data_IF_132993411941
#
_entry.id   IF_132993411941
#
_cell.length_a   1.000
_cell.length_b   1.000
_cell.length_c   1.000
_cell.angle_alpha   90.00
_cell.angle_beta   90.00
_cell.angle_gamma   90.00
#
_symmetry.space_group_name_H-M   'P 1'
#
loop_
_entity.id
_entity.type
_entity.pdbx_description
1 polymer ?
#
# COMPACT_ATOMS: atom_id res chain seq x y z
N UNK A 1 8.13 25.94 -39.15
CA UNK A 1 8.07 25.40 -37.56
C UNK A 1 7.17 24.15 -37.52
N UNK A 2 8.02 22.87 -37.76
CA UNK A 2 6.71 22.01 -38.20
C UNK A 2 7.75 20.71 -37.41
N UNK A 3 8.92 20.76 -36.64
CA UNK A 3 9.44 19.53 -35.82
C UNK A 3 9.35 19.91 -34.13
N UNK A 4 8.35 19.26 -33.83
CA UNK A 4 8.53 18.87 -32.54
C UNK A 4 6.97 18.26 -32.11
N UNK A 5 6.41 17.30 -33.05
CA UNK A 5 5.27 16.82 -32.06
C UNK A 5 5.03 15.57 -33.13
N UNK A 6 6.22 14.72 -32.41
CA UNK A 6 6.33 13.30 -32.30
C UNK A 6 6.69 12.45 -31.54
N UNK A 7 6.85 13.07 -29.99
CA UNK A 7 7.13 12.29 -29.01
C UNK A 7 6.46 12.57 -28.00
N UNK A 8 5.06 12.93 -28.03
CA UNK A 8 4.30 13.27 -27.04
C UNK A 8 3.32 12.46 -26.28
N UNK A 9 3.03 11.12 -27.43
CA UNK A 9 2.18 10.33 -26.69
C UNK A 9 2.74 8.90 -25.44
N UNK A 10 4.01 8.77 -25.42
CA UNK A 10 4.67 7.90 -24.95
C UNK A 10 4.84 8.43 -23.67
N UNK A 11 5.01 9.21 -23.11
CA UNK A 11 5.10 9.92 -21.58
C UNK A 11 3.77 10.32 -21.14
N UNK A 12 2.69 10.05 -21.55
CA UNK A 12 1.28 10.04 -20.81
C UNK A 12 1.11 8.84 -20.64
N UNK A 13 1.61 7.44 -21.23
CA UNK A 13 1.23 6.13 -21.01
C UNK A 13 2.00 5.92 -19.36
N UNK A 14 3.52 6.55 -19.50
CA UNK A 14 3.95 6.47 -18.34
C UNK A 14 3.49 6.89 -16.90
N UNK A 15 2.90 8.02 -17.28
CA UNK A 15 2.05 8.54 -15.98
C UNK A 15 0.89 8.03 -15.46
N UNK A 16 0.34 7.38 -16.28
CA UNK A 16 -1.18 6.49 -15.50
C UNK A 16 -0.41 5.05 -15.00
N UNK A 17 0.73 4.43 -15.59
CA UNK A 17 1.55 3.24 -15.21
C UNK A 17 1.93 4.01 -13.61
N UNK A 18 2.76 5.52 -13.48
CA UNK A 18 3.10 5.35 -11.96
C UNK A 18 2.33 6.09 -11.28
N UNK A 19 0.84 6.44 -11.47
CA UNK A 19 -0.32 6.93 -10.90
C UNK A 19 -0.99 5.94 -10.23
N UNK A 20 -1.15 4.58 -11.16
CA UNK A 20 -1.91 3.26 -10.76
C UNK A 20 -0.83 2.49 -9.90
N UNK A 21 0.43 2.66 -9.92
CA UNK A 21 1.92 2.00 -9.25
C UNK A 21 1.84 2.54 -7.89
N UNK A 22 1.53 4.15 -7.97
CA UNK A 22 1.23 4.74 -6.55
C UNK A 22 -0.21 4.49 -5.52
N UNK A 23 -0.75 4.60 -6.41
CA UNK A 23 -2.42 4.09 -5.69
C UNK A 23 -2.49 2.63 -5.17
N UNK A 24 -1.27 1.63 -6.14
CA UNK A 24 -1.65 0.28 -5.68
C UNK A 24 -0.67 0.10 -4.21
N UNK A 25 0.31 0.87 -4.31
CA UNK A 25 1.59 0.96 -3.25
C UNK A 25 0.62 1.52 -2.02
N UNK A 26 -0.07 2.60 -2.12
CA UNK A 26 -0.56 2.77 -1.15
C UNK A 26 -1.73 2.43 -0.24
N UNK A 27 -2.84 0.78 -1.24
CA UNK A 27 -3.55 0.41 -0.90
C UNK A 27 -2.83 -0.84 -0.10
N UNK A 28 -2.14 -1.17 -0.51
CA UNK A 28 -0.85 -2.23 0.19
C UNK A 28 -0.14 -1.96 1.18
N UNK A 29 -0.09 -0.65 1.08
CA UNK A 29 0.73 -0.42 2.68
C UNK A 29 0.44 0.87 3.45
N UNK A 30 -0.86 0.95 2.91
CA UNK A 30 -1.96 2.40 4.08
C UNK A 30 -2.08 1.17 5.39
N UNK A 31 -1.53 1.81 6.34
CA UNK A 31 -1.91 1.50 7.37
C UNK A 31 -2.86 1.43 7.98
N UNK A 32 -3.67 2.67 7.53
CA UNK A 32 -5.04 2.38 8.17
C UNK A 32 -6.16 1.35 7.12
N UNK A 33 -5.70 1.25 5.95
CA UNK A 33 -6.88 0.25 5.29
C UNK A 33 -6.33 -1.17 6.03
N UNK A 34 -4.81 -1.84 5.93
CA UNK A 34 -4.34 -2.82 6.73
C UNK A 34 -5.04 -3.16 7.85
N UNK A 35 -5.31 -2.07 8.92
CA UNK A 35 -5.92 -1.67 10.32
C UNK A 35 -7.22 -2.16 10.58
N UNK A 36 -7.90 -1.54 9.06
CA UNK A 36 -9.41 -2.07 9.02
C UNK A 36 -9.89 -3.42 8.38
N UNK A 37 -8.84 -3.72 7.80
CA UNK A 37 -8.86 -5.30 7.48
C UNK A 37 -8.68 -6.58 8.60
N UNK A 38 -7.92 -5.76 8.88
CA UNK A 38 -7.55 -6.46 10.48
C UNK A 38 -8.53 -6.89 11.47
N UNK A 39 -9.28 -5.88 11.75
CA UNK A 39 -10.54 -5.53 12.27
C UNK A 39 -11.68 -6.28 11.92
N UNK A 40 -12.07 -5.72 10.48
CA UNK A 40 -13.11 -6.43 10.06
C UNK A 40 -13.15 -8.33 9.84
N UNK A 41 -12.01 -8.77 9.65
CA UNK A 41 -11.42 -10.17 9.76
C UNK A 41 -11.91 -10.59 11.23
N UNK A 42 -11.62 -10.23 12.41
CA UNK A 42 -11.66 -10.54 13.92
C UNK A 42 -13.23 -10.59 13.71
N UNK A 43 -13.94 -9.43 13.19
CA UNK A 43 -15.61 -9.70 13.28
C UNK A 43 -16.22 -10.71 12.77
N UNK A 44 -15.18 -11.06 11.36
CA UNK A 44 -16.05 -12.09 11.12
C UNK A 44 -15.56 -13.40 11.32
N UNK A 45 -14.66 -13.51 12.03
CA UNK A 45 -14.20 -15.02 13.01
C UNK A 45 -15.22 -14.72 14.29
N UNK A 46 -15.43 -13.55 14.61
CA UNK A 46 -16.45 -13.62 16.26
C UNK A 46 -17.34 -14.18 15.34
N UNK A 47 -18.12 -13.65 14.53
CA UNK A 47 -19.30 -13.79 13.88
C UNK A 47 -19.69 -15.75 13.67
N UNK A 48 -18.17 -15.87 13.77
CA UNK A 48 -18.27 -17.64 13.01
C UNK A 48 -18.73 -17.54 11.12
N UNK A 49 -18.24 -16.34 10.63
CA UNK A 49 -18.17 -16.52 9.28
C UNK A 49 -16.72 -17.20 8.18
N UNK A 50 -15.90 -17.10 9.40
CA UNK A 50 -14.82 -17.44 8.62
C UNK A 50 -13.90 -18.86 9.80
N UNK A 51 -13.43 -19.94 9.46
CA UNK A 51 -13.14 -20.92 10.16
C UNK A 51 -11.49 -20.27 10.77
N UNK A 52 -11.21 -20.47 12.17
CA UNK A 52 -10.14 -20.01 12.71
C UNK A 52 -8.60 -20.78 11.58
N UNK A 53 -8.38 -21.61 10.78
CA UNK A 53 -7.39 -21.82 10.07
C UNK A 53 -7.60 -20.77 9.08
N UNK A 54 -8.69 -20.63 8.48
CA UNK A 54 -8.36 -19.32 7.66
C UNK A 54 -8.22 -17.86 7.98
N UNK A 55 -8.70 -17.71 9.28
CA UNK A 55 -8.77 -16.46 10.09
C UNK A 55 -7.02 -16.23 10.17
N UNK A 56 -6.68 -17.34 11.23
CA UNK A 56 -5.05 -17.37 10.96
C UNK A 56 -4.19 -17.21 9.72
N UNK A 57 -3.99 -17.61 8.94
CA UNK A 57 -3.47 -17.38 7.77
C UNK A 57 -3.41 -16.33 7.25
N UNK A 58 -4.93 -15.72 7.25
CA UNK A 58 -5.41 -13.91 6.56
C UNK A 58 -4.96 -13.36 7.45
N UNK A 59 -4.86 -13.30 8.69
CA UNK A 59 -4.26 -12.60 10.03
C UNK A 59 -3.00 -12.37 10.07
N UNK A 60 -2.07 -13.61 9.37
CA UNK A 60 -0.51 -13.47 9.54
C UNK A 60 -0.46 -12.55 8.34
N UNK A 61 -1.04 -12.77 7.05
CA UNK A 61 -0.36 -12.12 6.16
C UNK A 61 -0.65 -10.65 6.32
N UNK A 62 -1.95 -10.19 6.53
CA UNK A 62 -2.11 -8.54 7.15
C UNK A 62 -1.10 -8.11 7.96
N UNK A 63 -1.00 -8.85 9.19
CA UNK A 63 0.52 -8.52 9.98
C UNK A 63 1.56 -8.26 9.23
N UNK A 64 2.16 -9.06 8.49
CA UNK A 64 2.97 -9.13 8.01
C UNK A 64 2.85 -7.78 6.99
N UNK A 65 2.24 -7.60 6.23
CA UNK A 65 1.95 -5.92 5.57
C UNK A 65 2.18 -5.25 6.20
N UNK A 66 1.58 -5.30 7.30
CA UNK A 66 1.31 -4.04 8.75
C UNK A 66 2.39 -3.71 9.29
N UNK A 67 3.57 -4.72 9.04
CA UNK A 67 4.98 -4.33 9.76
C UNK A 67 5.68 -3.81 9.02
N UNK A 68 5.78 -4.26 7.69
CA UNK A 68 6.49 -3.49 6.49
C UNK A 68 5.94 -1.89 6.32
N UNK A 69 4.84 -1.94 6.25
CA UNK A 69 4.05 -0.72 6.03
C UNK A 69 4.98 0.03 7.40
N UNK A 70 5.01 -0.01 8.85
CA UNK A 70 5.37 0.53 9.92
C UNK A 70 6.89 0.78 9.61
N UNK A 71 7.73 -0.28 9.14
CA UNK A 71 8.87 0.11 8.95
C UNK A 71 9.30 1.12 7.67
N UNK A 72 8.71 1.24 6.48
CA UNK A 72 8.28 2.30 5.91
C UNK A 72 8.17 3.72 6.05
N UNK A 73 7.63 4.03 7.03
CA UNK A 73 6.97 4.55 7.56
C UNK A 73 8.13 5.42 8.36
N UNK A 74 8.54 4.80 9.27
CA UNK A 74 9.65 4.84 10.19
C UNK A 74 10.97 5.80 9.57
N UNK A 75 11.50 4.34 8.47
CA UNK A 75 12.62 5.25 7.65
C UNK A 75 12.35 6.55 6.87
N UNK A 76 11.27 6.40 6.36
CA UNK A 76 10.81 8.17 5.93
C UNK A 76 10.78 9.13 6.79
N UNK A 77 10.43 9.20 7.96
CA UNK A 77 10.31 9.82 9.39
C UNK A 77 12.06 10.24 9.64
N UNK A 78 12.83 8.96 9.55
CA UNK A 78 14.20 9.13 9.79
C UNK A 78 15.37 9.88 9.14
N UNK A 79 14.86 9.63 7.80
CA UNK A 79 15.17 10.38 6.08
C UNK A 79 14.67 11.77 6.28
N UNK A 80 13.58 12.81 6.87
CA UNK A 80 12.68 13.60 6.73
C UNK A 80 13.22 13.98 7.94
N UNK A 81 13.97 13.53 9.10
CA UNK A 81 14.50 14.25 10.15
C UNK A 81 16.26 14.52 9.83
N UNK A 82 16.92 13.77 9.37
CA UNK A 82 18.56 14.02 9.01
C UNK A 82 18.64 14.76 7.73
N UNK A 83 17.86 15.35 7.01
CA UNK A 83 17.47 16.27 6.04
C UNK A 83 17.49 17.86 6.23
N UNK A 84 17.42 17.78 8.10
CA UNK A 84 16.55 19.08 8.45
C UNK A 84 18.09 19.58 9.41
N UNK A 85 19.17 18.37 9.86
CA UNK A 85 20.33 18.73 10.14
C UNK A 85 21.13 19.32 9.27
#
# INVERSE_FOLDING_TARGET
MLHKIVTAPMNVMVKIGEKVKEEAEKELYDLPTIQRKLIHLQTMYEQGEVAEDDYKNKEEDLLYRYEQAKLIEMKQWQDMASRKK
#
